data_IF_711844403283
#
_entry.id   IF_711844403283
#
_cell.length_a   1.000
_cell.length_b   1.000
_cell.length_c   1.000
_cell.angle_alpha   90.00
_cell.angle_beta   90.00
_cell.angle_gamma   90.00
#
_symmetry.space_group_name_H-M   'P 1'
#
loop_
_entity.id
_entity.type
_entity.pdbx_description
1 polymer ?
#
# COMPACT_ATOMS: atom_id res chain seq x y z
N UNK A 1 13.62 1.89 -22.92
CA UNK A 1 13.04 3.61 -22.77
C UNK A 1 13.88 4.96 -22.24
N UNK A 2 13.48 5.40 -22.96
CA UNK A 2 14.59 6.83 -23.05
C UNK A 2 14.71 7.17 -21.42
N UNK A 3 15.60 8.06 -21.72
CA UNK A 3 16.05 8.28 -20.06
C UNK A 3 14.59 9.69 -19.82
N UNK A 4 13.94 10.59 -20.49
CA UNK A 4 12.59 10.91 -19.92
C UNK A 4 11.10 10.39 -20.08
N UNK A 5 11.56 9.02 -20.99
CA UNK A 5 10.42 8.16 -20.35
C UNK A 5 10.15 7.51 -19.11
N UNK A 6 11.77 7.17 -18.66
CA UNK A 6 11.86 6.55 -17.10
C UNK A 6 11.72 7.89 -16.28
N UNK A 7 12.03 9.26 -16.11
CA UNK A 7 11.99 10.22 -15.41
C UNK A 7 10.34 10.48 -15.45
N UNK A 8 9.57 10.09 -16.06
CA UNK A 8 8.04 10.51 -16.13
C UNK A 8 7.12 8.94 -15.75
N UNK A 9 7.59 7.67 -15.82
CA UNK A 9 7.48 6.76 -15.49
C UNK A 9 7.74 6.78 -13.78
N UNK A 10 8.67 7.49 -13.17
CA UNK A 10 8.67 7.38 -11.85
C UNK A 10 8.37 8.27 -11.58
N UNK A 11 7.99 9.51 -11.99
CA UNK A 11 6.90 10.59 -11.73
C UNK A 11 5.62 10.22 -11.76
N UNK A 12 4.91 9.50 -12.44
CA UNK A 12 3.52 8.87 -12.22
C UNK A 12 3.67 8.46 -11.30
N UNK A 13 4.27 7.03 -11.25
CA UNK A 13 4.66 5.76 -9.82
C UNK A 13 4.41 6.52 -8.28
N UNK A 14 5.37 7.43 -8.19
CA UNK A 14 5.49 8.29 -7.33
C UNK A 14 4.33 8.85 -6.62
N UNK A 15 3.70 9.30 -7.76
CA UNK A 15 2.19 10.42 -7.40
C UNK A 15 1.22 9.32 -7.41
N UNK A 16 1.25 8.10 -7.49
CA UNK A 16 0.32 7.08 -7.54
C UNK A 16 0.42 6.42 -5.65
N UNK A 17 1.87 6.16 -5.61
CA UNK A 17 2.05 5.69 -4.00
C UNK A 17 1.20 6.16 -3.39
N UNK A 18 1.08 7.67 -3.11
CA UNK A 18 -0.26 8.01 -1.99
C UNK A 18 -1.09 7.10 -2.24
N UNK A 19 -1.64 7.58 -2.92
CA UNK A 19 -2.87 6.18 -2.98
C UNK A 19 -3.10 4.65 -3.08
N UNK A 20 -1.85 4.39 -2.68
CA UNK A 20 -1.36 2.73 -2.44
C UNK A 20 -1.24 2.73 -1.05
N UNK A 21 -0.88 3.92 -0.22
CA UNK A 21 -0.62 3.87 1.21
C UNK A 21 -2.14 3.93 1.63
N UNK A 22 -3.04 4.99 1.16
CA UNK A 22 -3.81 5.06 1.81
C UNK A 22 -5.41 3.33 1.54
N UNK A 23 -4.88 2.76 0.12
CA UNK A 23 -5.30 1.16 0.00
C UNK A 23 -4.50 0.36 1.24
N UNK A 24 -3.59 0.47 1.60
CA UNK A 24 -3.05 -0.81 2.69
C UNK A 24 -3.86 0.25 3.67
N UNK A 25 -3.72 1.44 4.27
CA UNK A 25 -4.27 2.09 5.12
C UNK A 25 -6.11 1.04 5.57
N UNK A 26 -6.36 1.16 4.30
CA UNK A 26 -8.18 0.37 4.39
C UNK A 26 -8.60 -0.67 4.36
N UNK A 27 -7.48 -1.79 3.74
CA UNK A 27 -7.46 -2.60 4.23
C UNK A 27 -7.04 -3.54 5.38
N UNK A 28 -6.41 -2.86 6.16
CA UNK A 28 -5.85 -2.71 7.10
C UNK A 28 -7.18 -2.24 8.25
N UNK A 29 -7.51 -1.31 7.94
CA UNK A 29 -8.95 -1.04 8.84
C UNK A 29 -10.25 -2.12 8.75
N UNK A 30 -10.69 -2.59 7.57
CA UNK A 30 -11.08 -3.78 7.18
C UNK A 30 -10.99 -5.16 7.91
N UNK A 31 -9.46 -5.56 8.05
CA UNK A 31 -9.14 -6.37 9.28
C UNK A 31 -9.42 -6.20 10.18
N UNK A 32 -8.95 -5.06 10.98
CA UNK A 32 -9.59 -4.77 12.22
C UNK A 32 -10.94 -4.77 12.25
N UNK A 33 -12.12 -4.27 11.33
CA UNK A 33 -13.09 -4.17 11.45
C UNK A 33 -13.88 -5.66 11.45
N UNK A 34 -13.41 -6.36 11.17
CA UNK A 34 -13.65 -7.92 10.71
C UNK A 34 -13.45 -8.36 12.40
N UNK A 35 -11.67 -8.07 12.55
CA UNK A 35 -11.87 -8.99 13.99
C UNK A 35 -12.48 -8.41 15.08
N UNK A 36 -12.71 -6.95 14.89
CA UNK A 36 -13.26 -6.51 16.46
C UNK A 36 -14.94 -6.90 16.44
N UNK A 37 -15.35 -7.47 14.85
CA UNK A 37 -16.85 -7.68 14.81
C UNK A 37 -16.89 -9.04 15.46
N UNK A 38 -16.02 -10.41 14.99
CA UNK A 38 -15.41 -11.61 15.78
C UNK A 38 -15.54 -11.49 17.14
N UNK A 39 -15.31 -10.65 17.32
CA UNK A 39 -14.89 -10.37 19.26
C UNK A 39 -16.29 -10.12 20.05
N UNK A 40 -17.04 -8.91 18.83
CA UNK A 40 -17.86 -8.63 19.69
C UNK A 40 -19.48 -9.70 19.79
N UNK A 41 -19.43 -10.59 18.45
CA UNK A 41 -20.39 -11.75 18.53
C UNK A 41 -19.74 -12.73 18.63
N UNK A 42 -18.76 -13.18 19.68
CA UNK A 42 -18.31 -14.75 19.67
C UNK A 42 -19.07 -15.25 20.70
N UNK A 43 -20.08 -15.10 21.40
CA UNK A 43 -20.68 -15.96 22.15
C UNK A 43 -22.56 -15.96 22.02
N UNK A 44 -22.49 -15.43 20.50
CA UNK A 44 -23.62 -15.79 19.74
C UNK A 44 -23.94 -16.62 18.86
N UNK A 45 -24.73 -17.46 18.53
CA UNK A 45 -25.00 -18.27 17.50
C UNK A 45 -24.69 -17.65 15.85
N UNK A 46 -24.18 -17.46 15.59
CA UNK A 46 -24.24 -16.77 13.80
C UNK A 46 -23.63 -17.61 12.62
N UNK A 47 -23.91 -17.64 12.34
CA UNK A 47 -23.27 -18.57 10.80
C UNK A 47 -22.12 -17.56 10.51
N UNK A 48 -21.19 -18.96 10.30
CA UNK A 48 -20.05 -17.93 10.21
C UNK A 48 -19.05 -18.15 8.24
N UNK A 49 -20.71 -18.40 7.75
CA UNK A 49 -19.78 -18.78 6.20
C UNK A 49 -19.70 -17.43 5.42
N UNK A 50 -19.60 -16.49 6.31
CA UNK A 50 -19.97 -15.14 5.33
C UNK A 50 -18.69 -14.08 5.81
N UNK A 51 -17.86 -14.72 6.69
CA UNK A 51 -16.80 -13.65 6.83
C UNK A 51 -16.06 -12.85 5.74
N UNK A 52 -15.97 -11.85 5.80
CA UNK A 52 -14.93 -11.37 4.52
C UNK A 52 -13.60 -11.05 4.37
N UNK A 53 -12.67 -11.95 5.99
CA UNK A 53 -11.36 -11.83 6.13
C UNK A 53 -10.64 -12.01 5.53
N UNK A 54 -10.93 -13.11 4.27
CA UNK A 54 -10.00 -13.90 3.99
C UNK A 54 -9.72 -12.81 2.22
N UNK A 55 -10.47 -12.18 2.29
CA UNK A 55 -11.05 -11.01 1.02
C UNK A 55 -10.17 -9.73 1.18
N UNK A 56 -10.40 -9.83 2.58
CA UNK A 56 -9.44 -8.22 2.90
C UNK A 56 -8.09 -8.49 2.94
N UNK A 57 -7.76 -9.59 3.71
CA UNK A 57 -6.25 -9.88 3.85
C UNK A 57 -5.68 -10.33 2.75
N UNK A 58 -5.64 -10.91 1.64
CA UNK A 58 -5.31 -10.76 0.27
C UNK A 58 -5.51 -9.60 -0.68
N UNK A 59 -6.47 -8.61 -0.34
CA UNK A 59 -6.37 -7.34 -0.61
C UNK A 59 -5.19 -6.83 -0.31
N UNK A 60 -5.47 -6.71 1.12
CA UNK A 60 -3.97 -6.02 2.01
C UNK A 60 -2.45 -6.71 1.50
N UNK A 61 -1.92 -8.18 1.62
CA UNK A 61 -1.44 -8.87 1.14
C UNK A 61 -0.48 -7.94 -0.55
N UNK A 62 -1.78 -8.17 -1.30
CA UNK A 62 -1.05 -7.52 -2.51
C UNK A 62 -0.85 -5.70 -2.68
N UNK A 63 -1.42 -5.35 -1.83
CA UNK A 63 -0.68 -3.99 -1.48
C UNK A 63 0.58 -4.10 -1.07
N UNK A 64 0.85 -4.41 -0.20
CA UNK A 64 2.18 -5.14 -0.11
C UNK A 64 3.37 -4.91 -1.15
N UNK A 65 2.92 -6.25 -2.35
CA UNK A 65 3.63 -6.05 -2.98
C UNK A 65 3.94 -4.64 -4.24
N UNK A 66 2.37 -4.00 -4.40
CA UNK A 66 2.37 -2.83 -5.23
C UNK A 66 3.34 -2.03 -4.52
N UNK A 67 3.46 -1.80 -3.16
CA UNK A 67 4.28 -0.89 -2.39
C UNK A 67 5.60 -0.95 -2.73
N UNK A 68 6.10 -2.37 -2.91
CA UNK A 68 7.46 -2.50 -2.91
C UNK A 68 7.41 -2.22 -4.24
N UNK A 69 7.30 -3.13 -5.30
CA UNK A 69 7.74 -2.11 -6.68
C UNK A 69 7.01 -1.16 -7.31
N UNK A 70 6.76 -0.78 -6.65
CA UNK A 70 6.33 1.37 -6.98
C UNK A 70 7.54 2.08 -6.03
N UNK A 71 7.71 1.35 -4.92
CA UNK A 71 9.35 2.22 -3.95
C UNK A 71 10.28 2.10 -5.21
N UNK A 72 10.69 0.79 -5.83
CA UNK A 72 11.16 0.33 -6.57
C UNK A 72 11.78 1.39 -7.41
N UNK A 73 10.61 1.16 -8.29
CA UNK A 73 10.47 2.62 -9.41
C UNK A 73 10.83 4.18 -9.13
N UNK A 74 9.62 4.22 -7.82
CA UNK A 74 10.12 5.53 -7.25
C UNK A 74 11.55 6.03 -6.85
N UNK A 75 12.07 5.44 -6.20
CA UNK A 75 13.75 5.53 -6.01
C UNK A 75 15.15 5.11 -7.33
N UNK A 76 14.30 4.39 -8.17
CA UNK A 76 14.96 4.02 -9.57
C UNK A 76 16.06 3.15 -8.63
N UNK A 77 15.94 2.18 -7.51
CA UNK A 77 17.04 1.30 -7.43
C UNK A 77 16.35 -0.34 -7.17
N UNK A 78 17.08 -1.18 -7.18
CA UNK A 78 16.29 -2.57 -6.86
C UNK A 78 15.88 -2.38 -5.41
N UNK A 79 14.81 -2.95 -4.99
CA UNK A 79 14.28 -3.70 -3.63
C UNK A 79 14.05 -4.85 -3.62
N UNK A 80 15.11 -6.19 -2.81
CA UNK A 80 14.31 -6.93 -2.77
C UNK A 80 13.46 -7.46 -1.46
N UNK A 81 13.21 -8.84 -1.58
CA UNK A 81 12.13 -8.93 -0.34
C UNK A 81 13.19 -9.02 1.30
N UNK A 82 14.81 -9.26 0.83
CA UNK A 82 15.62 -9.00 1.98
C UNK A 82 15.71 -7.72 2.60
N UNK A 83 14.91 -6.81 1.63
CA UNK A 83 14.92 -5.56 2.39
C UNK A 83 14.21 -4.94 3.12
N UNK A 84 13.22 -5.75 3.97
CA UNK A 84 12.06 -6.05 4.31
C UNK A 84 12.42 -6.91 5.54
N UNK A 85 13.66 -7.32 6.06
CA UNK A 85 13.85 -8.80 7.07
C UNK A 85 14.17 -7.99 8.31
N UNK A 86 14.35 -6.67 8.26
CA UNK A 86 13.68 -6.26 10.05
C UNK A 86 12.42 -5.82 10.60
N UNK A 87 11.28 -5.87 9.23
CA UNK A 87 9.98 -5.42 9.25
C UNK A 87 9.37 -6.43 10.10
N UNK A 88 8.85 -6.39 11.24
CA UNK A 88 7.95 -7.80 11.54
C UNK A 88 7.28 -8.54 10.64
N UNK A 89 7.22 -10.16 10.64
CA UNK A 89 6.34 -10.49 10.13
C UNK A 89 6.28 -10.47 8.27
N UNK A 90 7.47 -9.81 7.91
CA UNK A 90 7.46 -9.58 6.23
C UNK A 90 7.77 -10.55 5.54
N UNK A 91 8.70 -11.55 5.77
CA UNK A 91 8.88 -13.17 5.22
C UNK A 91 7.62 -14.10 5.21
N UNK A 92 6.71 -13.77 6.33
CA UNK A 92 5.33 -14.85 6.38
C UNK A 92 4.46 -13.50 5.70
N UNK A 93 4.00 -12.50 5.65
CA UNK A 93 3.27 -11.83 4.42
C UNK A 93 3.83 -11.94 3.41
N UNK A 94 4.74 -11.46 3.28
CA UNK A 94 5.50 -12.19 1.10
C UNK A 94 4.88 -13.35 0.88
N UNK A 95 5.16 -14.52 1.80
CA UNK A 95 4.89 -15.73 1.41
C UNK A 95 3.58 -16.15 1.41
N UNK A 96 2.32 -15.73 2.56
CA UNK A 96 1.19 -15.79 2.42
C UNK A 96 0.63 -15.31 1.28
N UNK A 97 0.91 -13.98 0.63
CA UNK A 97 0.64 -13.68 -0.80
C UNK A 97 1.19 -14.26 -1.61
N UNK A 98 2.00 -14.92 -1.94
CA UNK A 98 2.12 -15.73 -2.77
C UNK A 98 1.54 -17.45 -2.56
N UNK A 99 1.15 -17.57 -1.91
CA UNK A 99 0.31 -18.99 -1.52
C UNK A 99 -1.09 -18.35 -2.16
N UNK A 100 -2.04 -17.52 -1.71
CA UNK A 100 -2.84 -17.04 -2.47
C UNK A 100 -3.09 -16.61 -3.58
N UNK A 101 -1.96 -16.09 -4.37
CA UNK A 101 -1.94 -15.65 -5.54
C UNK A 101 -1.96 -16.99 -6.45
N UNK A 102 -0.68 -17.84 -5.74
CA UNK A 102 -0.38 -19.03 -6.95
C UNK A 102 -0.97 -20.32 -6.95
N UNK A 103 -1.32 -20.25 -5.33
CA UNK A 103 -2.07 -21.53 -5.13
C UNK A 103 -3.30 -21.72 -4.85
N UNK A 104 -3.55 -20.44 -4.78
CA UNK A 104 -5.28 -19.98 -4.49
C UNK A 104 -5.83 -20.40 -2.92
N UNK A 105 -4.73 -20.52 -1.99
CA UNK A 105 -4.93 -20.63 -0.56
C UNK A 105 -5.59 -19.59 0.39
N UNK A 106 -6.61 -19.66 0.63
CA UNK A 106 -7.16 -18.97 2.27
C UNK A 106 -6.72 -19.65 3.20
N UNK A 107 -5.74 -18.46 3.38
CA UNK A 107 -4.90 -18.20 4.46
C UNK A 107 -5.22 -18.29 5.78
N UNK A 108 -6.13 -18.02 6.28
CA UNK A 108 -6.60 -17.26 7.72
C UNK A 108 -7.81 -18.75 7.81
N UNK A 109 -7.88 -19.79 8.63
CA UNK A 109 -8.41 -20.81 8.55
C UNK A 109 -9.30 -21.06 10.08
N UNK A 110 -8.60 -20.44 11.31
CA UNK A 110 -9.65 -20.66 12.78
C UNK A 110 -10.25 -19.74 13.18
N UNK A 111 -10.81 -19.89 13.51
CA UNK A 111 -11.81 -18.59 14.57
C UNK A 111 -11.75 -19.50 16.21
N UNK A 112 -11.15 -18.67 16.94
CA UNK A 112 -11.04 -18.94 18.48
C UNK A 112 -10.96 -17.88 19.37
N UNK A 113 -11.70 -18.09 20.34
CA UNK A 113 -11.74 -16.64 21.10
C UNK A 113 -12.01 -15.57 20.82
N UNK A 114 -12.86 -15.62 19.77
CA UNK A 114 -13.38 -14.07 19.21
C UNK A 114 -11.85 -13.60 18.02
N UNK A 115 -11.53 -14.23 17.62
CA UNK A 115 -9.70 -13.79 17.01
C UNK A 115 -10.04 -14.80 16.14
N UNK A 116 -8.70 -14.51 14.72
CA UNK A 116 -8.59 -14.63 13.78
C UNK A 116 -7.43 -15.26 13.80
N UNK A 117 -6.85 -16.20 13.18
CA UNK A 117 -5.70 -17.67 13.36
C UNK A 117 -5.35 -17.98 11.97
N UNK A 118 -4.64 -18.92 11.98
CA UNK A 118 -3.99 -19.66 10.71
C UNK A 118 -3.54 -21.17 11.73
N UNK A 119 -3.95 -21.78 11.63
CA UNK A 119 -4.41 -23.41 12.35
C UNK A 119 -3.05 -23.98 12.49
N UNK A 120 -2.44 -23.75 11.48
CA UNK A 120 -0.78 -24.88 10.84
C UNK A 120 -0.34 -24.39 10.17
N UNK A 121 0.76 -24.63 10.49
CA UNK A 121 2.37 -23.97 8.98
C UNK A 121 1.58 -24.38 7.67
N UNK A 122 1.86 -23.52 6.80
CA UNK A 122 1.42 -24.10 5.32
C UNK A 122 2.41 -24.51 4.36
N UNK A 123 2.47 -25.60 3.93
CA UNK A 123 3.64 -26.12 3.23
C UNK A 123 3.39 -25.93 1.60
N UNK A 124 4.22 -25.58 1.03
CA UNK A 124 4.10 -25.39 -0.47
C UNK A 124 5.01 -25.84 -1.39
N UNK A 125 5.28 -25.98 -2.61
CA UNK A 125 5.88 -26.23 -3.69
C UNK A 125 5.87 -24.94 -4.53
N UNK A 126 7.38 -24.61 -4.54
CA UNK A 126 7.76 -22.83 -5.83
C UNK A 126 8.76 -23.73 -6.14
N UNK A 127 9.24 -23.52 -7.79
CA UNK A 127 9.84 -23.97 -8.69
C UNK A 127 10.79 -25.17 -8.23
N UNK A 128 9.74 -26.25 -7.34
CA UNK A 128 10.60 -27.76 -7.46
C UNK A 128 10.85 -27.69 -5.60
N UNK A 129 11.00 -26.40 -5.29
CA UNK A 129 11.71 -26.42 -3.82
C UNK A 129 9.91 -26.08 -2.94
N UNK A 130 10.80 -27.01 -1.58
CA UNK A 130 9.41 -27.11 -0.56
C UNK A 130 9.75 -25.79 0.31
N UNK A 131 8.77 -25.04 0.74
CA UNK A 131 8.64 -23.98 1.19
C UNK A 131 7.76 -23.62 2.81
N UNK A 132 8.49 -23.70 3.36
CA UNK A 132 7.49 -23.46 4.65
C UNK A 132 7.26 -22.37 5.26
N UNK A 133 5.52 -22.21 5.44
CA UNK A 133 5.16 -20.62 6.02
C UNK A 133 5.06 -21.16 7.85
N UNK A 134 5.89 -20.42 8.14
CA UNK A 134 5.75 -20.80 10.00
C UNK A 134 4.79 -19.97 10.21
N UNK A 135 3.90 -20.63 10.76
CA UNK A 135 2.64 -19.60 11.37
C UNK A 135 2.77 -18.61 12.82
N UNK A 136 2.72 -17.20 12.86
CA UNK A 136 2.14 -16.68 13.52
C UNK A 136 1.78 -17.22 14.91
N UNK A 137 2.48 -16.98 16.25
CA UNK A 137 1.24 -17.07 17.35
C UNK A 137 0.64 -16.43 17.50
N UNK A 138 0.32 -15.24 17.09
CA UNK A 138 -0.51 -13.81 17.46
C UNK A 138 -1.53 -14.33 16.14
N UNK A 139 -2.50 -13.54 17.13
CA UNK A 139 -3.84 -13.31 15.83
C UNK A 139 -3.59 -12.81 15.07
N UNK A 140 -4.25 -12.41 13.70
CA UNK A 140 -3.98 -11.69 12.98
C UNK A 140 -4.11 -10.53 12.61
N UNK A 141 -4.93 -10.11 13.83
CA UNK A 141 -5.12 -8.05 13.68
C UNK A 141 -3.81 -7.71 14.04
N UNK A 142 -3.28 -8.48 15.20
CA UNK A 142 -2.16 -8.01 15.73
C UNK A 142 -0.83 -8.13 14.82
N UNK A 143 -0.51 -9.30 14.02
CA UNK A 143 0.27 -9.78 13.01
C UNK A 143 0.54 -9.03 11.88
N UNK A 144 -0.85 -8.06 11.62
CA UNK A 144 -1.41 -7.31 10.14
C UNK A 144 -1.09 -5.57 11.34
N UNK A 145 -1.11 -5.33 12.45
CA UNK A 145 -0.72 -4.24 12.92
C UNK A 145 0.61 -3.91 12.66
N UNK A 146 1.49 -4.59 13.64
CA UNK A 146 2.90 -4.76 13.30
C UNK A 146 3.58 -5.10 12.52
N UNK A 147 3.22 -5.24 11.57
CA UNK A 147 3.69 -5.94 9.97
C UNK A 147 3.43 -3.91 9.28
N UNK A 148 2.37 -3.86 9.35
CA UNK A 148 2.01 -2.54 8.61
C UNK A 148 2.50 -1.22 9.15
N UNK A 149 2.95 -1.27 10.71
CA UNK A 149 3.97 -0.33 11.35
C UNK A 149 5.80 -0.34 10.83
N UNK A 150 5.76 -1.42 10.77
CA UNK A 150 7.34 -1.51 10.71
C UNK A 150 7.56 -1.38 9.07
N UNK A 151 6.44 -1.69 8.29
CA UNK A 151 6.32 -1.33 6.72
C UNK A 151 6.71 0.03 6.75
N UNK A 152 5.72 0.81 7.27
CA UNK A 152 5.70 2.36 7.12
C UNK A 152 6.49 3.12 8.10
N UNK A 153 7.08 2.86 8.71
CA UNK A 153 8.35 3.28 9.18
C UNK A 153 9.50 3.02 8.89
N UNK A 154 9.91 2.20 7.94
CA UNK A 154 10.92 1.69 7.27
C UNK A 154 10.88 2.22 5.62
N UNK A 155 9.34 2.76 5.34
CA UNK A 155 8.91 3.20 3.94
C UNK A 155 9.64 4.86 4.68
N UNK A 156 8.86 5.08 5.81
CA UNK A 156 9.16 6.78 5.75
C UNK A 156 10.88 6.98 5.79
N UNK A 157 11.59 5.79 6.58
CA UNK A 157 12.76 6.40 6.42
C UNK A 157 14.01 6.10 5.33
N UNK A 158 13.28 5.69 4.31
CA UNK A 158 13.63 5.71 2.88
C UNK A 158 13.51 6.85 2.14
N UNK A 159 12.05 7.56 2.51
CA UNK A 159 11.69 8.75 1.91
C UNK A 159 12.75 9.92 2.66
N UNK A 160 13.11 10.11 3.63
CA UNK A 160 13.86 10.35 4.27
C UNK A 160 15.64 10.85 3.90
N UNK A 161 16.21 9.53 3.19
CA UNK A 161 17.36 9.11 2.61
C UNK A 161 17.56 9.39 1.41
N UNK A 162 15.91 9.09 0.90
CA UNK A 162 16.11 9.10 -0.71
C UNK A 162 15.44 10.37 -1.40
N UNK A 163 14.96 11.24 -0.19
CA UNK A 163 14.26 12.43 -0.76
C UNK A 163 15.05 13.62 -2.13
N UNK A 164 16.38 13.16 -1.71
CA UNK A 164 17.62 14.24 -2.90
C UNK A 164 16.77 13.61 -4.35
N UNK A 165 16.89 12.10 -4.45
CA UNK A 165 17.02 11.33 -5.35
C UNK A 165 15.60 10.97 -6.70
N UNK A 166 14.69 11.61 -5.52
CA UNK A 166 13.28 11.63 -6.54
C UNK A 166 12.84 12.39 -7.28
N UNK A 167 12.26 12.17 -8.64
CA UNK A 167 11.88 13.02 -9.74
C UNK A 167 10.81 13.81 -9.11
N UNK A 168 11.36 14.95 -9.63
CA UNK A 168 10.89 16.40 -9.16
C UNK A 168 10.06 16.64 -10.73
N UNK A 169 8.75 17.58 -10.38
CA UNK A 169 8.17 18.14 -11.23
C UNK A 169 8.87 19.14 -12.18
N UNK A 170 8.77 19.25 -13.61
CA UNK A 170 9.11 20.32 -13.88
C UNK A 170 7.49 20.88 -14.61
N UNK A 171 8.40 22.21 -15.14
CA UNK A 171 6.80 23.01 -16.03
C UNK A 171 6.29 22.38 -16.92
N UNK A 172 7.01 21.25 -17.67
CA UNK A 172 7.11 20.87 -18.56
C UNK A 172 5.91 19.68 -18.56
N UNK A 173 6.69 19.01 -17.22
CA UNK A 173 5.52 17.79 -16.65
C UNK A 173 4.04 18.28 -16.09
N UNK A 174 3.51 19.03 -15.38
CA UNK A 174 2.24 19.55 -15.11
C UNK A 174 1.88 20.28 -16.93
N UNK A 175 2.38 20.59 -17.55
CA UNK A 175 1.73 21.15 -19.16
C UNK A 175 1.49 19.34 -20.13
N UNK A 176 1.92 18.38 -19.58
CA UNK A 176 1.76 17.58 -20.32
C UNK A 176 0.67 16.57 -19.67
N UNK A 177 0.19 16.63 -18.52
CA UNK A 177 -0.59 16.30 -17.84
C UNK A 177 -1.94 17.06 -18.18
N UNK A 178 -1.84 18.31 -19.31
CA UNK A 178 -3.01 18.82 -19.98
C UNK A 178 -3.11 19.07 -21.19
N UNK A 179 -1.87 18.33 -21.40
CA UNK A 179 -1.76 17.29 -23.41
C UNK A 179 -2.58 17.15 -23.63
N UNK A 180 -4.03 17.60 -24.23
CA UNK A 180 -5.28 17.35 -24.79
C UNK A 180 -5.21 15.91 -25.98
N UNK A 181 -4.00 15.89 -26.35
CA UNK A 181 -3.48 15.07 -27.77
C UNK A 181 -3.05 13.86 -27.08
N UNK A 182 -2.61 13.79 -25.94
CA UNK A 182 -2.16 12.62 -25.63
C UNK A 182 -3.39 11.19 -24.71
N UNK A 183 -4.69 12.18 -24.90
CA UNK A 183 -5.98 11.78 -24.11
C UNK A 183 -6.52 10.75 -24.84
N UNK A 184 -6.17 9.50 -25.16
CA UNK A 184 -6.60 8.53 -25.95
C UNK A 184 -8.04 8.35 -26.07
N UNK A 185 -8.71 8.42 -24.93
CA UNK A 185 -10.45 8.30 -24.83
C UNK A 185 -11.15 9.34 -23.71
N UNK A 186 -12.26 9.70 -24.61
CA UNK A 186 -13.79 9.77 -23.86
C UNK A 186 -13.19 11.39 -23.41
N UNK A 187 -12.78 12.32 -23.75
CA UNK A 187 -12.52 13.58 -23.16
C UNK A 187 -13.55 14.60 -23.97
N UNK A 188 -14.37 15.07 -23.80
CA UNK A 188 -15.48 15.72 -24.95
C UNK A 188 -14.86 17.05 -25.38
N UNK A 189 -15.02 17.11 -26.52
CA UNK A 189 -14.86 18.12 -27.78
C UNK A 189 -14.34 19.72 -27.08
N UNK A 190 -15.94 20.46 -26.24
CA UNK A 190 -15.92 21.28 -25.23
C UNK A 190 -14.90 21.68 -24.48
N UNK A 191 -14.32 20.36 -23.76
CA UNK A 191 -13.34 20.59 -22.84
C UNK A 191 -12.04 20.84 -23.09
N UNK A 192 -11.35 19.93 -24.42
CA UNK A 192 -10.94 20.10 -25.20
C UNK A 192 -10.18 21.56 -25.39
N UNK A 193 -11.73 21.93 -26.06
CA UNK A 193 -11.30 23.72 -26.62
C UNK A 193 -10.82 24.33 -25.06
N UNK A 194 -11.84 23.93 -24.03
CA UNK A 194 -11.32 24.81 -22.99
C UNK A 194 -10.09 24.96 -22.48
N UNK A 195 -9.05 23.64 -22.57
CA UNK A 195 -8.17 23.38 -21.81
C UNK A 195 -7.08 24.11 -23.11
N UNK A 196 -7.22 23.79 -24.36
CA UNK A 196 -6.45 24.98 -25.30
C UNK A 196 -6.56 26.24 -25.39
N UNK A 197 -7.25 26.57 -24.83
CA UNK A 197 -7.98 27.99 -25.08
C UNK A 197 -7.18 28.54 -23.93
N UNK A 198 -7.39 27.84 -22.46
CA UNK A 198 -6.60 28.29 -21.65
C UNK A 198 -5.25 27.92 -21.09
N UNK A 199 -4.43 27.58 -22.04
CA UNK A 199 -3.19 27.11 -21.90
C UNK A 199 -2.31 27.81 -21.71
N UNK A 200 -1.73 29.06 -21.83
CA UNK A 200 -1.30 29.99 -21.50
C UNK A 200 -1.67 30.28 -20.01
N UNK A 201 -2.39 30.55 -19.75
CA UNK A 201 -2.96 31.16 -18.16
C UNK A 201 -3.00 30.07 -17.26
N UNK A 202 -2.74 28.59 -17.32
CA UNK A 202 -2.39 27.57 -16.67
C UNK A 202 -1.42 27.40 -16.74
N UNK A 203 -0.32 27.74 -18.04
CA UNK A 203 1.04 27.78 -17.21
C UNK A 203 1.76 28.76 -16.66
N UNK A 204 1.43 29.95 -16.48
CA UNK A 204 1.55 30.77 -15.73
C UNK A 204 0.94 30.54 -14.13
N UNK A 205 -0.03 30.11 -13.86
CA UNK A 205 -0.55 29.43 -12.75
C UNK A 205 0.18 29.04 -12.08
N UNK A 206 0.71 27.79 -13.31
CA UNK A 206 1.67 27.09 -12.81
C UNK A 206 3.47 27.31 -12.13
N UNK A 207 3.71 28.40 -13.20
CA UNK A 207 4.54 28.58 -12.81
C UNK A 207 4.94 29.70 -11.52
N UNK A 208 3.54 30.33 -11.51
CA UNK A 208 3.35 31.15 -9.73
C UNK A 208 3.50 30.24 -9.18
N UNK A 209 2.78 29.17 -9.08
CA UNK A 209 2.66 27.92 -7.74
C UNK A 209 3.46 27.50 -7.79
N UNK A 210 4.48 26.82 -8.03
CA UNK A 210 5.67 25.71 -8.81
C UNK A 210 5.78 24.94 -7.24
N UNK A 211 6.42 25.93 -6.43
CA UNK A 211 6.75 25.37 -4.91
C UNK A 211 6.03 25.24 -3.96
N UNK A 212 4.47 25.51 -4.08
CA UNK A 212 3.72 25.57 -3.31
C UNK A 212 2.69 24.36 -3.23
N UNK A 213 3.15 23.65 -4.70
CA UNK A 213 2.41 22.54 -5.31
C UNK A 213 3.11 21.41 -5.05
N UNK A 214 4.41 21.67 -5.71
CA UNK A 214 5.59 20.32 -4.88
C UNK A 214 5.44 20.44 -3.11
N UNK A 215 5.56 21.28 -2.45
CA UNK A 215 5.59 21.29 -1.09
C UNK A 215 3.84 20.50 -0.71
N UNK A 216 2.88 20.65 -1.43
CA UNK A 216 1.68 19.98 -1.00
C UNK A 216 1.88 18.66 -1.57
N UNK A 217 2.41 18.13 -2.49
CA UNK A 217 2.95 16.67 -2.54
C UNK A 217 3.66 15.65 -1.44
N UNK A 218 4.42 16.57 -1.49
CA UNK A 218 5.68 15.94 -0.22
C UNK A 218 4.33 15.74 1.09
N UNK A 219 4.01 17.04 1.37
CA UNK A 219 3.39 16.62 2.65
C UNK A 219 2.39 15.77 2.24
N UNK A 220 1.44 15.78 1.62
CA UNK A 220 0.12 14.66 1.62
C UNK A 220 0.42 13.12 1.41
N UNK A 221 2.04 13.17 0.84
CA UNK A 221 2.73 12.08 1.36
C UNK A 221 2.84 11.48 3.02
N UNK A 222 3.49 12.13 3.46
CA UNK A 222 4.03 12.49 4.67
C UNK A 222 2.67 12.37 5.80
N UNK A 223 1.60 12.71 5.20
CA UNK A 223 0.28 12.68 6.05
C UNK A 223 -0.20 11.47 5.45
N UNK A 224 -0.07 10.77 4.56
CA UNK A 224 -0.53 9.56 4.22
C UNK A 224 -0.15 8.03 4.71
N UNK A 225 1.35 8.52 5.08
CA UNK A 225 2.38 7.53 6.11
C UNK A 225 1.85 7.89 6.73
N UNK A 226 1.82 8.86 7.90
CA UNK A 226 1.15 9.18 9.07
C UNK A 226 0.35 8.70 9.37
N UNK A 227 -0.94 8.34 8.23
CA UNK A 227 -2.41 8.24 8.42
C UNK A 227 -2.29 6.85 9.19
N UNK A 228 -1.20 5.46 8.34
CA UNK A 228 -1.34 4.21 8.30
C UNK A 228 -0.89 3.69 10.12
N UNK A 229 0.91 5.30 10.33
CA UNK A 229 1.46 4.90 11.61
C UNK A 229 0.14 4.93 12.61
N UNK A 230 -0.15 6.22 12.44
CA UNK A 230 -1.59 6.38 13.85
C UNK A 230 -2.05 5.25 13.92
N UNK A 231 -3.21 4.81 12.79
CA UNK A 231 -3.73 3.70 12.88
C UNK A 231 -3.31 2.11 13.76
N UNK A 232 -1.66 2.42 13.65
CA UNK A 232 -1.40 1.30 14.01
C UNK A 232 -1.06 1.50 15.64
N UNK A 233 -0.68 2.80 15.81
CA UNK A 233 -0.64 2.68 17.09
C UNK A 233 -1.85 2.80 17.99
N UNK A 234 -2.88 3.52 17.38
CA UNK A 234 -4.51 3.32 18.09
C UNK A 234 -4.56 2.18 18.40
N UNK A 235 -4.72 0.96 18.36
CA UNK A 235 -5.12 0.02 17.76
C UNK A 235 -4.01 -1.35 18.79
N UNK A 236 -2.56 -0.60 18.67
CA UNK A 236 -1.37 -1.56 19.42
C UNK A 236 -1.18 -1.10 21.14
N UNK A 237 -1.66 -0.42 20.86
CA UNK A 237 -1.43 0.60 22.58
C UNK A 237 -2.61 -0.27 22.66
N UNK A 238 -4.04 -0.63 22.49
CA UNK A 238 -4.65 -1.29 23.30
C UNK A 238 -4.48 -3.19 23.60
N UNK A 239 -3.59 -3.61 23.17
CA UNK A 239 -3.18 -5.06 22.81
C UNK A 239 -2.30 -4.93 24.32
N UNK A 240 -1.29 -4.25 24.72
CA UNK A 240 -0.76 -4.55 26.12
C UNK A 240 -1.13 -3.81 27.80
N UNK A 241 -1.96 -3.56 27.35
CA UNK A 241 -3.43 -3.70 28.43
C UNK A 241 -4.08 -4.85 28.65
N UNK A 242 -4.05 -5.88 28.64
CA UNK A 242 -4.84 -7.21 28.54
C UNK A 242 -3.79 -8.18 28.87
N UNK A 243 -2.79 -8.24 29.83
CA UNK A 243 -2.49 -8.44 30.23
C UNK A 243 -2.02 -8.81 31.99
#
# INVERSE_FOLDING_TARGET
>A
MNTEDKHQHRLLVLNYIDNLFLRHKFFLQKIIECCTELEKLWNTPNNDDKNPINHYFDAYLNTYQSLKDSLEISFNRKIDWADFDEVPYSKFMKNCRNASTHDGFSIINLAVDGKFYISSDITRVSHGKLVLIETPTEDISTVCLKFSQGLFLKIKSWFEIEASSLPMYSIEDYLRSFNTDNIKIGMPEDVKQIIKSHKNQMKEIIEENRENLIAQKIKRREDSIESVLSLCNEHLVHVTATI
#
